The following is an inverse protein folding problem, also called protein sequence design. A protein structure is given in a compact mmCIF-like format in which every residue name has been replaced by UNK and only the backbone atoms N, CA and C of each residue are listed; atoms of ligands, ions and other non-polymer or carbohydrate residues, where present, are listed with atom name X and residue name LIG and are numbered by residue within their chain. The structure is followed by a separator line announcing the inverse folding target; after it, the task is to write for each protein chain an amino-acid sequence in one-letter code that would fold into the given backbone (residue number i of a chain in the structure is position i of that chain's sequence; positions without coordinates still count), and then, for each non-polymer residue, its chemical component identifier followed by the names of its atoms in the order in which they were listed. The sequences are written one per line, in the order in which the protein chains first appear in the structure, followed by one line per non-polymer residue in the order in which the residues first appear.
data_IF_999511705078
#
_entry.id   IF_999511705078
#
_cell.length_a   1.000
_cell.length_b   1.000
_cell.length_c   1.000
_cell.angle_alpha   90.00
_cell.angle_beta   90.00
_cell.angle_gamma   90.00
#
_symmetry.space_group_name_H-M   'P 1'
#
loop_
_entity.id
_entity.type
_entity.pdbx_description
1 polymer ?
#
# COMPACT_ATOMS: atom_id res chain seq x y z
N UNK A 1 -9.78 -32.98 10.49
CA UNK A 1 -9.70 -33.34 11.73
C UNK A 1 -9.47 -32.04 13.13
N UNK A 2 -9.02 -30.95 13.20
CA UNK A 2 -8.84 -30.14 13.63
C UNK A 2 -10.13 -29.42 14.37
N UNK A 3 -10.95 -29.37 13.89
CA UNK A 3 -12.41 -28.37 13.94
C UNK A 3 -12.74 -30.06 15.11
N UNK A 4 -12.85 -31.30 15.26
CA UNK A 4 -13.79 -32.10 15.72
C UNK A 4 -12.54 -32.04 16.67
N UNK A 5 -11.57 -31.76 17.60
CA UNK A 5 -10.23 -31.46 18.37
C UNK A 5 -11.00 -30.28 19.20
N UNK A 6 -11.00 -29.16 18.45
CA UNK A 6 -10.80 -28.06 19.25
C UNK A 6 -12.40 -27.04 19.10
N UNK A 7 -13.15 -27.50 18.56
CA UNK A 7 -14.62 -27.28 18.79
C UNK A 7 -14.66 -25.82 17.93
N UNK A 8 -13.94 -25.58 17.81
CA UNK A 8 -13.92 -24.28 16.68
C UNK A 8 -13.94 -24.60 15.19
N UNK A 9 -14.70 -23.38 14.75
CA UNK A 9 -14.75 -23.51 12.74
C UNK A 9 -13.83 -23.17 12.59
N UNK A 10 -12.24 -23.90 12.03
CA UNK A 10 -11.22 -23.98 11.35
C UNK A 10 -11.76 -23.70 9.71
N UNK A 11 -11.39 -22.47 8.90
CA UNK A 11 -11.70 -22.33 7.79
C UNK A 11 -10.73 -21.73 7.52
N UNK A 12 -9.83 -22.17 5.78
CA UNK A 12 -9.02 -21.40 5.11
C UNK A 12 -10.14 -20.18 4.57
N UNK A 13 -9.98 -19.09 4.59
CA UNK A 13 -10.53 -17.83 4.06
C UNK A 13 -9.62 -17.30 2.82
N UNK A 14 -8.23 -17.15 2.77
CA UNK A 14 -7.92 -16.72 1.08
C UNK A 14 -6.66 -17.16 1.42
N UNK A 15 -5.78 -17.41 -0.11
CA UNK A 15 -4.52 -17.95 -0.58
C UNK A 15 -4.19 -16.91 -1.52
N UNK A 16 -3.06 -16.44 -1.50
CA UNK A 16 -2.01 -16.08 -2.43
C UNK A 16 -0.81 -16.45 -3.15
N UNK A 17 -0.40 -16.75 -3.90
CA UNK A 17 1.16 -17.06 -4.53
C UNK A 17 1.04 -16.51 -5.63
N UNK A 18 2.56 -16.64 -5.47
CA UNK A 18 3.13 -15.54 -6.30
C UNK A 18 4.27 -16.76 -7.20
N UNK A 19 4.50 -16.80 -8.58
CA UNK A 19 5.71 -17.74 -9.06
C UNK A 19 6.84 -16.46 -9.16
N UNK A 20 8.16 -16.46 -8.90
CA UNK A 20 9.17 -15.94 -9.28
C UNK A 20 9.86 -16.04 -10.42
N UNK A 21 9.56 -14.78 -11.40
CA UNK A 21 10.61 -14.66 -12.67
C UNK A 21 12.14 -14.61 -12.20
N UNK A 22 12.93 -14.43 -13.46
CA UNK A 22 14.10 -14.49 -13.45
C UNK A 22 14.41 -13.07 -13.10
N UNK A 23 15.56 -12.45 -12.45
CA UNK A 23 15.88 -10.91 -12.07
C UNK A 23 14.97 -10.55 -11.17
N UNK A 24 13.88 -11.24 -10.44
CA UNK A 24 12.67 -10.90 -8.91
C UNK A 24 12.93 -11.12 -8.19
N UNK A 25 12.78 -10.52 -7.12
CA UNK A 25 12.87 -11.05 -5.57
C UNK A 25 11.49 -11.22 -5.38
N UNK A 26 11.34 -11.81 -4.43
CA UNK A 26 9.83 -12.16 -3.66
C UNK A 26 10.03 -12.26 -2.58
N UNK A 27 9.23 -11.71 -1.39
CA UNK A 27 9.68 -11.47 -0.31
C UNK A 27 8.40 -11.71 0.69
N UNK A 28 8.15 -12.39 1.62
CA UNK A 28 7.29 -13.01 2.80
C UNK A 28 7.24 -12.19 4.34
N UNK A 29 6.24 -11.42 4.76
CA UNK A 29 6.29 -11.02 5.92
C UNK A 29 5.12 -11.10 6.62
N UNK A 30 4.87 -12.00 7.68
CA UNK A 30 4.28 -12.02 8.57
C UNK A 30 4.52 -11.08 9.96
N UNK A 31 3.16 -9.99 10.26
CA UNK A 31 4.40 -9.19 11.31
C UNK A 31 3.71 -9.85 12.80
N UNK A 32 4.56 -9.96 13.34
CA UNK A 32 4.69 -10.78 14.76
C UNK A 32 3.91 -9.58 15.79
N UNK A 33 3.42 -10.06 17.05
CA UNK A 33 3.59 -11.57 17.43
C UNK A 33 2.50 -12.49 17.22
N UNK A 34 1.72 -11.38 16.52
CA UNK A 34 0.34 -12.43 16.41
C UNK A 34 0.00 -12.79 15.06
N UNK A 35 0.95 -12.46 14.25
CA UNK A 35 0.80 -12.74 12.54
C UNK A 35 -0.29 -13.01 12.04
N UNK A 36 -1.11 -11.56 12.68
CA UNK A 36 -2.72 -11.50 12.27
C UNK A 36 -2.73 -10.80 10.39
N UNK A 37 -1.57 -10.41 10.31
CA UNK A 37 -1.18 -9.49 8.54
C UNK A 37 0.13 -10.75 8.18
N UNK A 38 -0.06 -10.73 6.97
CA UNK A 38 0.94 -11.50 5.97
C UNK A 38 0.90 -10.53 4.59
N UNK A 39 2.41 -10.46 4.31
CA UNK A 39 2.34 -9.88 3.01
C UNK A 39 3.73 -10.42 2.11
N UNK A 40 3.17 -10.55 0.53
CA UNK A 40 4.01 -11.08 -0.20
C UNK A 40 3.88 -9.95 -1.36
N UNK A 41 5.56 -9.89 -1.08
CA UNK A 41 5.76 -8.39 -2.82
C UNK A 41 7.30 -9.61 -3.53
N UNK A 42 6.77 -8.67 -5.05
CA UNK A 42 7.26 -8.91 -5.82
C UNK A 42 8.21 -7.91 -6.00
N UNK A 43 9.89 -7.18 -6.58
CA UNK A 43 10.16 -6.79 -6.77
C UNK A 43 10.97 -7.03 -7.81
N UNK A 44 11.07 -5.93 -8.87
CA UNK A 44 11.69 -6.13 -9.81
C UNK A 44 13.26 -5.08 -10.05
N UNK A 45 14.07 -4.92 -11.04
CA UNK A 45 14.62 -3.75 -10.90
C UNK A 45 16.71 -4.61 -10.45
N UNK A 46 17.59 -4.09 -10.88
CA UNK A 46 19.27 -4.29 -10.68
C UNK A 46 19.45 -3.89 -8.71
N UNK A 47 18.70 -3.29 -8.18
CA UNK A 47 18.96 -3.04 -7.24
C UNK A 47 17.85 -3.82 -6.39
N UNK A 48 17.13 -4.79 -6.74
CA UNK A 48 16.09 -5.60 -6.00
C UNK A 48 16.97 -6.62 -4.96
N UNK A 49 16.24 -5.95 -3.99
CA UNK A 49 17.50 -7.18 -2.97
C UNK A 49 16.26 -7.99 -1.86
N UNK A 50 16.83 -9.01 -1.10
CA UNK A 50 15.82 -9.81 -0.07
C UNK A 50 15.56 -8.89 0.87
N UNK A 51 16.94 -7.79 1.29
CA UNK A 51 16.45 -7.26 2.65
C UNK A 51 15.76 -5.66 1.89
N UNK A 52 15.60 -5.30 0.73
CA UNK A 52 14.93 -4.42 0.08
C UNK A 52 13.22 -4.49 0.59
N UNK A 53 13.28 -5.91 -0.44
CA UNK A 53 11.70 -6.13 -0.40
C UNK A 53 11.10 -6.84 1.15
N UNK A 54 12.00 -7.56 1.84
CA UNK A 54 11.08 -7.53 3.42
C UNK A 54 11.60 -6.18 4.17
N UNK A 55 11.87 -5.21 4.05
CA UNK A 55 11.39 -3.44 4.38
C UNK A 55 10.35 -2.90 3.42
N UNK A 56 9.89 -3.22 2.26
CA UNK A 56 8.95 -2.71 1.65
C UNK A 56 7.85 -3.61 2.56
N UNK A 57 8.14 -5.15 2.35
CA UNK A 57 6.85 -5.62 2.70
C UNK A 57 6.30 -5.12 4.53
N UNK A 58 7.16 -5.15 5.48
CA UNK A 58 7.14 -4.54 6.44
C UNK A 58 6.25 -2.90 6.29
N UNK A 59 6.47 -2.04 5.45
CA UNK A 59 5.78 -1.28 5.14
C UNK A 59 4.47 -1.08 4.47
N UNK A 60 3.89 -2.54 3.45
CA UNK A 60 2.72 -2.76 3.00
C UNK A 60 1.99 -3.49 4.57
N UNK A 61 2.72 -4.11 5.27
CA UNK A 61 2.00 -4.49 6.41
C UNK A 61 1.25 -3.25 7.08
N UNK A 62 1.85 -2.68 7.66
CA UNK A 62 1.83 -0.96 8.58
C UNK A 62 0.80 -0.36 7.50
N UNK A 63 1.14 0.18 6.37
CA UNK A 63 -0.02 1.36 6.02
C UNK A 63 -0.51 0.99 4.98
N UNK A 64 -0.82 -0.71 4.34
CA UNK A 64 -2.16 -1.05 3.85
C UNK A 64 -2.39 -0.16 2.63
N UNK A 65 -1.40 -0.28 1.61
CA UNK A 65 -1.62 0.67 0.45
C UNK A 65 -2.88 -0.48 -0.76
N UNK A 66 -3.35 0.34 -1.76
CA UNK A 66 -4.37 -0.56 -2.08
C UNK A 66 -3.85 -0.67 -3.47
N UNK A 67 -3.20 0.40 -3.98
CA UNK A 67 -2.48 0.51 -5.48
C UNK A 67 -1.19 0.48 -4.93
N UNK A 68 -0.05 -0.02 -6.47
CA UNK A 68 1.70 0.33 -6.08
C UNK A 68 1.62 1.41 -6.60
N UNK A 69 1.01 1.75 -7.30
CA UNK A 69 1.49 3.60 -8.19
C UNK A 69 0.13 4.29 -8.17
N UNK A 70 -0.38 5.63 -8.30
CA UNK A 70 -1.61 6.48 -8.84
C UNK A 70 -1.93 6.02 -10.08
N UNK A 71 -1.09 5.93 -10.95
CA UNK A 71 -1.61 5.38 -12.39
C UNK A 71 -2.24 3.81 -12.81
N UNK A 72 -2.39 3.27 -11.89
CA UNK A 72 -3.03 2.36 -11.27
C UNK A 72 -4.67 2.59 -10.78
N UNK A 73 -5.03 3.34 -10.32
CA UNK A 73 -6.27 4.40 -9.45
C UNK A 73 -7.21 4.62 -11.20
N UNK A 74 -8.28 4.02 -11.06
CA UNK A 74 -8.94 5.01 -12.27
C UNK A 74 -9.84 6.12 -12.44
N UNK A 75 -9.98 7.05 -13.45
CA UNK A 75 -9.96 8.48 -13.26
C UNK A 75 -11.29 8.30 -12.50
N UNK A 76 -12.17 7.58 -12.21
CA UNK A 76 -13.45 8.18 -12.06
C UNK A 76 -13.09 8.04 -10.57
N UNK A 77 -12.21 6.82 -9.96
CA UNK A 77 -12.27 7.14 -8.51
C UNK A 77 -11.72 8.27 -8.05
N UNK A 78 -10.56 8.60 -8.90
CA UNK A 78 -9.86 9.82 -8.32
C UNK A 78 -10.61 11.73 -8.19
N UNK A 79 -11.78 11.23 -9.67
CA UNK A 79 -13.28 12.49 -9.86
C UNK A 79 -13.86 12.47 -9.15
N UNK A 80 -14.21 11.32 -8.69
CA UNK A 80 -15.51 10.84 -7.12
C UNK A 80 -14.46 12.02 -6.28
N UNK A 81 -13.23 11.49 -5.64
CA UNK A 81 -12.58 11.66 -4.05
C UNK A 81 -12.48 13.71 -4.35
N UNK A 82 -11.75 13.74 -5.53
CA UNK A 82 -11.43 15.34 -5.85
C UNK A 82 -12.91 15.98 -5.79
N UNK A 83 -13.80 15.89 -6.05
CA UNK A 83 -15.53 15.95 -5.55
C UNK A 83 -15.76 16.21 -4.31
N UNK A 84 -15.45 15.06 -3.55
CA UNK A 84 -15.21 15.11 -2.22
C UNK A 84 -14.55 16.53 -1.16
N UNK A 85 -13.20 16.30 -1.62
CA UNK A 85 -12.44 17.33 -1.41
C UNK A 85 -13.22 18.73 -1.47
N UNK A 86 -13.37 18.98 -3.02
CA UNK A 86 -13.62 20.43 -3.70
C UNK A 86 -15.34 20.89 -2.59
N UNK A 87 -15.96 19.70 -2.36
CA UNK A 87 -17.64 19.84 -0.98
C UNK A 87 -17.31 20.05 -0.07
N UNK A 88 -15.60 19.87 0.48
CA UNK A 88 -15.92 20.23 1.85
C UNK A 88 -15.39 21.35 2.63
N UNK A 89 -16.09 21.53 3.69
CA UNK A 89 -16.31 22.50 4.89
C UNK A 89 -14.91 23.39 4.69
N UNK A 90 -13.60 22.52 4.70
CA UNK A 90 -12.17 23.23 4.92
C UNK A 90 -11.93 24.26 3.36
N UNK A 91 -12.44 23.44 2.25
CA UNK A 91 -12.40 23.91 1.11
C UNK A 91 -12.93 25.07 0.48
N UNK A 92 -14.65 24.74 1.11
CA UNK A 92 -15.71 26.23 0.64
C UNK A 92 -15.36 27.23 1.45
N UNK A 93 -14.51 27.42 2.35
CA UNK A 93 -14.42 28.52 3.17
C UNK A 93 -13.02 29.44 3.05
N UNK A 94 -12.49 28.43 1.56
CA UNK A 94 -11.28 29.44 1.16
C UNK A 94 -11.61 29.83 -0.21
N UNK A 95 -10.87 31.00 -0.78
CA UNK A 95 -11.49 31.85 -2.06
C UNK A 95 -11.50 31.09 -3.01
N UNK A 96 -12.33 31.40 -4.37
CA UNK A 96 -12.64 30.07 -4.95
C UNK A 96 -11.47 29.48 -6.09
N UNK A 97 -10.63 30.59 -6.58
CA UNK A 97 -9.42 30.74 -7.29
C UNK A 97 -8.36 29.87 -6.52
N UNK A 98 -8.54 29.43 -5.77
CA UNK A 98 -7.28 28.73 -4.58
C UNK A 98 -8.20 27.47 -4.44
N UNK A 99 -9.51 27.35 -4.38
CA UNK A 99 -9.91 25.78 -3.94
C UNK A 99 -9.06 24.68 -4.85
N UNK A 100 -8.89 24.68 -6.16
CA UNK A 100 -8.87 23.47 -6.76
C UNK A 100 -7.46 23.54 -6.59
N UNK A 101 -6.53 24.53 -6.55
CA UNK A 101 -4.97 24.25 -5.57
C UNK A 101 -4.97 23.38 -4.54
N UNK A 102 -5.61 23.91 -3.71
CA UNK A 102 -5.48 23.45 -2.57
C UNK A 102 -6.23 21.85 -2.68
N UNK A 103 -7.07 21.37 -3.20
CA UNK A 103 -7.81 20.25 -3.88
C UNK A 103 -6.67 19.05 -4.23
N UNK A 104 -5.89 19.61 -5.41
CA UNK A 104 -4.91 18.81 -5.85
C UNK A 104 -3.76 18.43 -4.56
N UNK A 105 -3.78 19.52 -3.71
CA UNK A 105 -2.61 19.03 -2.61
C UNK A 105 -3.40 18.01 -1.50
N UNK A 106 -4.23 17.82 -1.54
CA UNK A 106 -5.60 17.31 -1.13
C UNK A 106 -5.58 15.79 -1.20
N UNK A 107 -5.66 15.90 -2.49
CA UNK A 107 -5.63 14.52 -3.25
C UNK A 107 -3.66 14.16 -3.51
N UNK A 108 -3.19 14.29 -3.15
CA UNK A 108 -1.80 14.27 -3.29
C UNK A 108 -1.38 13.12 -1.52
N UNK A 109 -2.13 14.25 -0.54
CA UNK A 109 -1.61 14.01 0.57
C UNK A 109 -2.50 12.95 1.24
N UNK A 110 -3.98 13.23 1.26
CA UNK A 110 -4.85 12.37 1.93
C UNK A 110 -5.41 11.90 1.57
N UNK A 111 -5.36 11.34 -0.13
CA UNK A 111 -5.96 10.59 -1.04
C UNK A 111 -4.56 9.44 -1.67
N UNK A 112 -3.71 9.70 -2.27
CA UNK A 112 -2.76 8.93 -2.61
C UNK A 112 -1.34 8.44 -1.61
N UNK A 113 -1.15 9.72 -1.08
CA UNK A 113 -0.66 9.61 0.39
C UNK A 113 -1.02 8.30 1.56
N UNK A 114 -1.84 8.33 1.53
CA UNK A 114 -2.32 8.08 2.82
C UNK A 114 -1.88 6.69 3.29
N UNK A 115 -2.04 6.64 4.68
CA UNK A 115 -1.58 5.40 5.03
C UNK A 115 -2.52 4.91 6.71
N UNK A 116 -3.61 4.13 6.57
CA UNK A 116 -4.29 2.89 5.41
C UNK A 116 -4.65 3.54 4.07
N UNK A 117 -4.25 2.82 3.43
CA UNK A 117 -5.03 2.98 1.93
C UNK A 117 -3.89 3.77 0.99
N UNK A 118 -4.49 4.58 -0.13
CA UNK A 118 -3.61 5.15 -1.02
C UNK A 118 -2.65 4.34 -2.24
N UNK A 119 -2.09 4.75 -2.39
CA UNK A 119 -1.09 4.47 -3.61
C UNK A 119 0.92 4.35 -2.96
N UNK A 120 1.45 3.03 -2.72
CA UNK A 120 2.51 2.32 -2.42
C UNK A 120 3.33 3.35 -2.82
N UNK A 121 3.78 4.16 -3.53
CA UNK A 121 4.83 5.10 -4.54
C UNK A 121 4.70 6.27 -3.71
N UNK A 122 3.60 6.53 -3.30
CA UNK A 122 3.25 7.75 -2.56
C UNK A 122 3.71 7.90 -1.02
N UNK A 123 3.25 6.81 -0.14
CA UNK A 123 3.37 6.98 1.14
C UNK A 123 4.40 6.89 1.58
N UNK A 124 4.81 8.32 2.67
CA UNK A 124 6.19 7.99 3.38
C UNK A 124 6.79 7.04 3.50
N UNK A 125 7.90 6.88 3.66
CA UNK A 125 8.71 5.32 3.97
C UNK A 125 8.67 5.46 5.66
N UNK A 126 7.93 4.28 6.04
CA UNK A 126 8.32 3.68 7.20
C UNK A 126 9.77 3.79 7.85
N UNK A 127 11.20 3.41 7.03
CA UNK A 127 12.43 3.41 8.01
C UNK A 127 13.04 4.87 7.47
N UNK A 128 12.94 5.48 6.38
CA UNK A 128 13.06 6.96 6.61
C UNK A 128 12.05 7.86 5.91
N UNK A 129 11.11 8.25 7.30
CA UNK A 129 9.87 8.94 6.80
C UNK A 129 10.61 10.63 5.67
N UNK A 130 11.58 10.97 5.46
CA UNK A 130 12.27 12.13 4.68
C UNK A 130 11.84 11.90 3.52
N UNK A 131 11.38 10.90 2.81
CA UNK A 131 11.27 10.14 1.46
C UNK A 131 10.04 9.54 1.28
N UNK A 132 9.43 9.53 0.35
CA UNK A 132 8.32 8.63 -0.42
C UNK A 132 8.98 7.04 -0.59
N UNK A 133 8.46 5.76 -0.58
CA UNK A 133 8.42 4.76 -0.61
C UNK A 133 8.79 4.44 -2.36
N UNK A 134 8.40 5.23 -3.78
CA UNK A 134 8.65 5.71 -4.42
C UNK A 134 10.20 5.98 -4.57
N UNK A 135 10.66 7.04 -4.67
CA UNK A 135 11.67 7.46 -3.81
C UNK A 135 12.71 6.44 -3.51
N UNK A 136 12.56 5.44 -2.45
CA UNK A 136 13.68 4.63 -1.82
C UNK A 136 13.80 3.78 -2.89
N UNK A 137 12.69 2.80 -3.31
CA UNK A 137 12.72 2.09 -4.44
C UNK A 137 13.70 3.13 -5.70
N UNK A 138 13.21 3.91 -6.26
CA UNK A 138 14.12 4.82 -7.24
C UNK A 138 15.80 4.91 -7.01
N UNK A 139 15.88 5.30 -5.72
CA UNK A 139 17.54 5.42 -5.57
C UNK A 139 18.15 4.05 -5.54
N UNK A 140 17.13 2.87 -4.72
CA UNK A 140 17.85 1.90 -5.07
C UNK A 140 18.12 1.19 -6.82
N UNK A 141 17.14 1.72 -7.25
CA UNK A 141 17.35 0.93 -9.15
C UNK A 141 16.13 -0.41 -8.55
N UNK A 142 15.07 -0.23 -8.34
CA UNK A 142 13.87 -1.30 -7.54
C UNK A 142 12.66 -0.66 -7.92
N UNK A 143 11.80 -1.28 -8.51
CA UNK A 143 10.21 -1.20 -8.81
C UNK A 143 9.62 -2.28 -7.92
N UNK A 144 8.10 -2.16 -7.54
CA UNK A 144 7.32 -3.40 -6.94
C UNK A 144 6.71 -3.77 -8.21
N UNK A 145 6.86 -4.89 -8.96
CA UNK A 145 5.94 -5.22 -9.84
C UNK A 145 4.40 -5.87 -9.47
N UNK A 146 4.13 -6.38 -7.85
CA UNK A 146 2.95 -6.86 -7.48
C UNK A 146 3.43 -6.44 -5.89
N UNK A 147 1.98 -7.06 -5.49
CA UNK A 147 2.43 -7.39 -3.46
C UNK A 147 0.80 -7.77 -3.19
N UNK A 148 0.45 -8.70 -2.21
CA UNK A 148 -0.72 -8.91 -1.85
C UNK A 148 -0.37 -8.75 -0.10
N UNK A 149 -1.51 -7.76 0.24
CA UNK A 149 -1.60 -8.08 1.64
C UNK A 149 -2.92 -9.16 2.54
N UNK A 150 -2.91 -9.63 3.21
CA UNK A 150 -3.92 -10.65 3.76
C UNK A 150 -4.20 -10.14 5.30
N UNK A 151 -5.62 -9.82 6.09
CA UNK A 151 -4.97 -9.47 7.45
C UNK A 151 -6.69 -10.51 7.58
N UNK A 152 -6.15 -11.49 8.99
CA UNK A 152 -7.13 -12.11 9.83
C UNK A 152 -7.95 -11.30 10.68
N UNK A 153 -7.67 -9.97 10.74
CA UNK A 153 -8.22 -9.41 11.36
C UNK A 153 -9.68 -8.33 10.81
N UNK A 154 -10.59 -8.61 11.04
CA UNK A 154 -12.24 -8.47 10.74
C UNK A 154 -12.51 -8.59 9.13
N UNK A 155 -13.08 -9.76 9.20
CA UNK A 155 -14.18 -10.05 7.63
C UNK A 155 -15.23 -9.35 8.51
#
# INVERSE_FOLDING_TARGET
ELIGKLGENIVVVDAVQFEVFDGHVVSGYAHPPANKIGVLVDLEGEGATPELARQIAMHISFAAPEWTTREQVSPGVVDSERQIFLNSDEVQSKPEAAREKIVDGMIGKRFFAAAPGGALADQAWIHDPSKTVGQALSEAGASVARFSRISVAGS
#
